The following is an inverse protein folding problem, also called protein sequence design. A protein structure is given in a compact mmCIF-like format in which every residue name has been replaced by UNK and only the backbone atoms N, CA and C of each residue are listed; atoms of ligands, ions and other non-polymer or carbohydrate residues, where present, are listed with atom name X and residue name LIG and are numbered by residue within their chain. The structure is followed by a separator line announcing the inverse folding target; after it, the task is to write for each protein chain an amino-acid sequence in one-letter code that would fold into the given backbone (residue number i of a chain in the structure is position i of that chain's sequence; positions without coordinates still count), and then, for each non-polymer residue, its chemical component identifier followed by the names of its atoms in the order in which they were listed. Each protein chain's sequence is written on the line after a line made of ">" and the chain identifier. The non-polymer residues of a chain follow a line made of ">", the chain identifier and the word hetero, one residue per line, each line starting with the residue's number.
data_IF_339322427675
#
_entry.id   IF_339322427675
#
_cell.length_a   1.000
_cell.length_b   1.000
_cell.length_c   1.000
_cell.angle_alpha   90.00
_cell.angle_beta   90.00
_cell.angle_gamma   90.00
#
_symmetry.space_group_name_H-M   'P 1'
#
loop_
_entity.id
_entity.type
_entity.pdbx_description
1 polymer ?
#
# COMPACT_ATOMS: atom_id res chain seq x y z
N UNK A 1 -16.10 -13.08 -2.33
CA UNK A 1 -16.23 -13.19 -0.64
C UNK A 1 -16.85 -12.02 0.02
N UNK A 2 -17.70 -13.00 0.63
CA UNK A 2 -18.83 -11.92 1.78
C UNK A 2 -18.28 -11.15 1.85
N UNK A 3 -17.13 -10.85 2.61
CA UNK A 3 -15.86 -9.70 3.35
C UNK A 3 -16.10 -8.39 2.03
N UNK A 4 -15.45 -8.62 0.75
CA UNK A 4 -15.63 -8.18 -0.01
C UNK A 4 -16.85 -6.93 -0.48
N UNK A 5 -17.48 -7.78 -0.35
CA UNK A 5 -19.26 -7.52 -0.83
C UNK A 5 -19.29 -6.57 0.28
N UNK A 6 -19.26 -6.81 1.39
CA UNK A 6 -19.59 -5.66 2.56
C UNK A 6 -18.47 -4.36 2.29
N UNK A 7 -17.49 -4.47 2.21
CA UNK A 7 -16.76 -3.42 1.66
C UNK A 7 -17.19 -2.47 0.40
N UNK A 8 -17.53 -3.34 -0.46
CA UNK A 8 -17.77 -2.86 -1.56
C UNK A 8 -19.50 -1.46 -1.11
N UNK A 9 -20.22 -2.26 -0.17
CA UNK A 9 -21.40 -1.59 0.06
C UNK A 9 -20.88 -0.48 1.12
N UNK A 10 -20.03 -0.49 1.52
CA UNK A 10 -19.28 0.50 2.87
C UNK A 10 -19.51 1.97 2.75
N UNK A 11 -20.70 2.48 3.52
CA UNK A 11 -20.87 4.29 3.23
C UNK A 11 -20.04 4.75 4.78
N UNK A 12 -19.63 3.84 5.73
CA UNK A 12 -19.38 4.39 7.02
C UNK A 12 -18.63 5.99 7.13
N UNK A 13 -17.82 6.28 6.39
CA UNK A 13 -17.60 7.97 5.87
C UNK A 13 -17.93 8.86 4.67
N UNK A 14 -18.84 8.35 3.88
CA UNK A 14 -19.82 8.41 2.90
C UNK A 14 -19.66 9.92 2.88
N UNK A 15 -20.61 10.77 4.46
CA UNK A 15 -20.07 12.01 4.46
C UNK A 15 -19.25 13.19 4.53
N UNK A 16 -18.07 12.40 4.61
CA UNK A 16 -16.59 12.80 4.23
C UNK A 16 -15.65 12.94 2.68
N UNK A 17 -16.59 11.95 2.22
CA UNK A 17 -16.28 11.99 0.69
C UNK A 17 -16.83 12.57 -0.15
N UNK A 18 -15.79 13.38 -1.22
CA UNK A 18 -16.13 15.00 -1.79
C UNK A 18 -16.77 14.33 -3.23
N UNK A 19 -16.76 12.41 -3.67
CA UNK A 19 -17.14 12.17 -5.00
C UNK A 19 -17.70 10.68 -4.71
N UNK A 20 -18.23 10.86 -2.77
CA UNK A 20 -18.84 8.98 -2.64
C UNK A 20 -17.98 8.40 -2.12
N UNK A 21 -19.01 7.21 -1.35
CA UNK A 21 -18.23 5.90 -0.88
C UNK A 21 -17.54 5.51 -2.39
N UNK A 22 -16.21 4.72 -2.50
CA UNK A 22 -16.15 3.53 -3.71
C UNK A 22 -14.57 3.29 -3.20
N UNK A 23 -14.87 2.11 -2.64
CA UNK A 23 -13.75 1.17 -2.11
C UNK A 23 -12.95 0.58 -2.72
N UNK A 24 -12.02 0.75 -2.88
CA UNK A 24 -10.70 -0.18 -4.31
C UNK A 24 -9.89 -0.76 -3.30
N UNK A 25 -10.27 -1.91 -3.27
CA UNK A 25 -9.65 -3.25 -2.59
C UNK A 25 -9.06 -4.09 -3.58
N UNK A 26 -8.39 -5.22 -3.35
CA UNK A 26 -7.93 -6.12 -4.23
C UNK A 26 -7.25 -7.35 -3.21
N UNK A 27 -7.99 -8.44 -2.85
CA UNK A 27 -7.91 -9.08 -1.63
C UNK A 27 -9.04 -10.08 -1.65
N UNK A 28 -8.86 -10.91 -2.95
CA UNK A 28 -9.82 -12.34 -2.99
C UNK A 28 -9.27 -13.17 -2.85
N UNK A 29 -7.90 -13.50 -2.80
CA UNK A 29 -7.43 -14.95 -3.20
C UNK A 29 -6.41 -15.01 -2.34
N UNK A 30 -6.76 -15.97 -1.30
CA UNK A 30 -5.92 -16.18 -0.27
C UNK A 30 -4.63 -16.62 -0.18
N UNK A 31 -3.88 -17.37 -1.79
CA UNK A 31 -2.94 -17.43 -2.16
C UNK A 31 -1.79 -16.60 -2.04
N UNK A 32 -2.52 -15.28 -1.96
CA UNK A 32 -1.23 -13.86 -2.00
C UNK A 32 -0.21 -14.25 -0.86
N UNK A 33 0.60 -14.03 -1.73
CA UNK A 33 2.20 -13.67 -0.61
C UNK A 33 2.51 -12.63 -0.69
N UNK A 34 2.18 -11.19 -1.13
CA UNK A 34 2.66 -10.26 -1.12
C UNK A 34 1.43 -9.23 -0.77
N UNK A 35 1.16 -8.62 0.57
CA UNK A 35 0.51 -7.36 1.01
C UNK A 35 0.81 -6.30 0.49
N UNK A 36 0.29 -5.10 -0.33
CA UNK A 36 0.75 -3.95 -0.31
C UNK A 36 -0.36 -3.15 0.43
N UNK A 37 0.02 -2.10 1.57
CA UNK A 37 -0.49 -1.12 2.31
C UNK A 37 0.12 0.41 1.86
N UNK A 38 -1.32 0.97 0.91
CA UNK A 38 -0.80 2.50 0.60
C UNK A 38 -1.58 3.60 1.19
N UNK A 39 -1.70 4.70 1.05
CA UNK A 39 -2.69 5.68 1.94
C UNK A 39 -3.90 5.91 1.48
N UNK A 40 -4.36 5.78 0.09
CA UNK A 40 -5.80 5.94 -0.15
C UNK A 40 -5.75 5.48 -1.94
N UNK A 41 -6.99 5.67 -2.33
CA UNK A 41 -7.16 5.86 -4.19
C UNK A 41 -7.00 7.32 -3.92
N UNK A 42 -6.61 7.98 -5.07
CA UNK A 42 -6.63 8.85 -5.48
C UNK A 42 -7.56 9.11 -6.87
N UNK A 43 -7.61 10.39 -7.27
CA UNK A 43 -8.95 10.71 -8.06
C UNK A 43 -8.62 9.90 -9.33
N UNK A 44 -7.42 9.43 -10.05
CA UNK A 44 -7.75 8.63 -10.89
C UNK A 44 -8.04 6.76 -10.48
N UNK A 45 -7.41 6.71 -9.53
CA UNK A 45 -7.96 5.39 -9.09
C UNK A 45 -9.54 5.12 -8.86
N UNK A 46 -9.86 6.44 -7.77
CA UNK A 46 -11.37 6.61 -7.80
C UNK A 46 -12.27 6.32 -9.00
N UNK A 47 -11.45 7.18 -10.38
CA UNK A 47 -12.61 6.85 -11.09
C UNK A 47 -12.36 5.78 -12.19
N UNK A 48 -10.92 5.21 -12.05
CA UNK A 48 -10.60 3.68 -12.65
C UNK A 48 -11.02 2.83 -12.08
N UNK A 49 -11.57 2.33 -10.67
CA UNK A 49 -11.68 1.87 -10.04
C UNK A 49 -10.23 0.92 -9.75
N UNK A 50 -9.65 1.02 -10.39
CA UNK A 50 -8.09 -0.01 -10.50
C UNK A 50 -6.60 0.43 -9.30
N UNK A 51 -6.27 0.06 -8.53
CA UNK A 51 -5.42 0.84 -7.78
C UNK A 51 -3.68 0.68 -8.14
N UNK A 52 -3.24 2.12 -8.19
CA UNK A 52 -2.13 1.86 -8.32
C UNK A 52 -2.53 2.25 -9.65
N UNK A 53 -3.30 2.85 -10.76
CA UNK A 53 -3.14 3.02 -11.96
C UNK A 53 -3.01 4.35 -12.42
N UNK A 54 -1.81 4.81 -11.77
CA UNK A 54 -1.12 6.17 -12.38
C UNK A 54 0.85 5.71 -12.27
N UNK A 55 1.65 7.29 -12.44
CA UNK A 55 2.78 6.79 -12.39
C UNK A 55 3.33 6.80 -11.26
N UNK A 56 2.70 6.78 -9.58
CA UNK A 56 3.53 6.17 -8.82
C UNK A 56 3.08 4.52 -8.76
N UNK A 57 2.22 4.16 -9.43
CA UNK A 57 2.12 2.62 -9.42
C UNK A 57 3.12 2.18 -10.60
N UNK A 58 3.29 2.72 -11.55
CA UNK A 58 4.15 2.26 -12.79
C UNK A 58 5.40 2.11 -11.89
N UNK A 59 5.61 3.46 -11.07
CA UNK A 59 7.17 3.42 -10.27
C UNK A 59 7.07 2.36 -9.19
N UNK A 60 6.28 2.00 -8.87
CA UNK A 60 5.97 0.76 -7.74
C UNK A 60 6.17 -0.74 -8.04
N UNK A 61 5.72 -1.05 -9.37
CA UNK A 61 6.26 -2.07 -10.43
C UNK A 61 7.54 -2.37 -11.07
N UNK A 62 8.23 -0.87 -11.19
CA UNK A 62 9.33 -1.38 -12.02
C UNK A 62 10.15 -1.14 -10.49
N UNK A 63 9.67 -1.00 -9.16
CA UNK A 63 10.70 -1.43 -7.83
C UNK A 63 10.77 -2.66 -7.64
N UNK A 64 9.57 -3.47 -8.03
CA UNK A 64 9.23 -4.62 -7.44
C UNK A 64 9.92 -6.01 -8.44
N UNK A 65 10.12 -5.09 -9.63
CA UNK A 65 10.67 -5.54 -10.88
C UNK A 65 9.79 -6.98 -11.59
N UNK A 66 8.28 -5.92 -11.59
CA UNK A 66 6.76 -7.11 -11.79
C UNK A 66 6.88 -6.28 -12.99
N UNK A 67 5.33 -6.92 -14.06
CA UNK A 67 4.83 -6.81 -15.18
C UNK A 67 3.62 -6.25 -14.29
N UNK A 68 2.39 -5.51 -15.11
CA UNK A 68 1.09 -5.12 -14.68
C UNK A 68 0.22 -6.32 -14.43
N UNK A 69 0.76 -7.79 -15.71
CA UNK A 69 -0.10 -8.84 -15.38
C UNK A 69 -0.01 -9.42 -13.68
N UNK A 70 1.57 -9.31 -13.82
CA UNK A 70 1.70 -9.79 -12.22
C UNK A 70 1.53 -9.25 -11.11
N UNK A 71 1.44 -7.89 -11.13
CA UNK A 71 1.05 -6.83 -9.99
C UNK A 71 -0.64 -6.80 -9.74
N UNK A 72 -1.18 -7.05 -10.69
CA UNK A 72 -3.21 -7.37 -10.58
C UNK A 72 -3.29 -8.57 -10.46
N UNK A 73 -2.11 -9.32 -10.39
CA UNK A 73 -2.80 -11.15 -10.05
C UNK A 73 -3.05 -11.12 -8.82
N UNK A 74 -4.39 -11.45 -8.14
CA UNK A 74 -4.61 -12.05 -6.62
C UNK A 74 -4.13 -13.00 -6.27
N UNK A 75 -4.18 -13.85 -6.74
CA UNK A 75 -2.97 -15.14 -6.22
C UNK A 75 -1.49 -14.63 -6.04
N UNK A 76 -0.88 -13.80 -5.89
CA UNK A 76 0.27 -12.77 -5.82
C UNK A 76 0.77 -11.80 -4.76
N UNK A 77 -0.71 -11.32 -5.20
CA UNK A 77 -0.57 -9.76 -4.58
C UNK A 77 -2.08 -8.99 -4.14
N UNK A 78 -1.99 -9.07 -2.74
CA UNK A 78 -3.42 -7.85 -2.13
C UNK A 78 -2.66 -6.71 -2.13
N UNK A 79 -3.65 -5.87 -2.17
CA UNK A 79 -3.72 -4.36 -2.45
C UNK A 79 -4.30 -3.99 -1.36
N UNK A 80 -4.29 -3.05 -0.19
CA UNK A 80 -5.09 -3.09 0.63
C UNK A 80 -4.88 -1.45 1.32
N UNK A 81 -5.25 -0.65 0.39
CA UNK A 81 -4.74 1.26 1.00
C UNK A 81 -5.22 1.21 2.84
N UNK A 82 -4.50 2.14 2.90
CA UNK A 82 -5.23 2.58 4.66
C UNK A 82 -6.68 3.27 4.71
N UNK A 83 -6.79 3.50 3.45
CA UNK A 83 -8.68 4.38 3.41
C UNK A 83 -8.83 3.44 2.56
N UNK A 84 -9.58 3.14 2.11
CA UNK A 84 -10.44 2.12 1.13
C UNK A 84 -10.93 2.90 0.18
N UNK A 85 -11.54 4.68 -0.03
CA UNK A 85 -12.09 5.30 -0.74
C UNK A 85 -10.88 6.68 -0.88
N UNK A 86 -11.48 7.39 -2.00
CA UNK A 86 -10.68 8.30 -2.40
C UNK A 86 -11.16 9.99 -1.19
N UNK A 87 -10.40 10.23 -0.55
CA UNK A 87 -10.41 11.08 0.69
C UNK A 87 -10.75 12.38 0.42
N UNK A 88 -10.46 12.65 -0.76
CA UNK A 88 -10.53 14.84 -1.80
C UNK A 88 -9.12 14.93 -1.53
N UNK A 89 -9.10 16.03 -1.67
CA UNK A 89 -7.58 16.74 -2.30
C UNK A 89 -7.53 17.94 -1.18
N UNK A 90 -6.43 18.21 -0.48
CA UNK A 90 -5.95 19.13 0.33
C UNK A 90 -4.94 20.11 -0.28
N UNK A 91 -4.58 20.93 0.64
CA UNK A 91 -3.69 21.94 0.05
C UNK A 91 -2.60 21.45 -0.60
N UNK A 92 -1.33 20.14 0.15
CA UNK A 92 -0.08 19.52 -0.42
C UNK A 92 -0.82 18.14 -1.07
N UNK A 93 -1.91 18.04 -1.29
CA UNK A 93 -2.14 16.67 -1.98
C UNK A 93 -3.60 16.03 -1.68
N UNK A 94 -3.29 14.92 -1.96
CA UNK A 94 -4.55 14.01 -1.36
C UNK A 94 -4.75 14.47 0.34
N UNK A 95 -5.89 14.54 0.82
CA UNK A 95 -5.94 14.57 2.35
C UNK A 95 -5.68 12.90 2.76
N UNK A 96 -5.46 12.83 4.30
CA UNK A 96 -5.31 11.68 5.04
C UNK A 96 -6.61 10.71 4.54
N UNK A 97 -5.69 9.64 4.33
CA UNK A 97 -7.07 8.14 4.99
C UNK A 97 -8.02 8.48 5.67
N UNK A 98 -8.89 8.25 5.26
CA UNK A 98 -10.32 8.19 6.40
C UNK A 98 -10.36 7.16 8.24
N UNK A 99 -9.77 7.70 9.00
CA UNK A 99 -9.37 7.11 9.98
C UNK A 99 -10.47 5.68 10.59
N UNK A 100 -11.34 6.14 10.37
CA UNK A 100 -12.49 5.21 10.30
C UNK A 100 -12.22 3.83 9.91
N UNK A 101 -11.35 4.21 8.61
CA UNK A 101 -11.32 2.72 7.87
C UNK A 101 -10.79 1.37 8.09
N UNK A 102 -8.84 1.81 8.51
CA UNK A 102 -8.82 0.98 9.26
C UNK A 102 -9.02 0.03 10.15
N UNK A 103 -9.44 0.87 11.27
CA UNK A 103 -10.01 -0.03 12.45
C UNK A 103 -11.20 -0.99 12.15
N UNK A 104 -11.99 -0.78 10.93
CA UNK A 104 -13.44 -1.34 10.60
C UNK A 104 -12.73 -2.74 9.75
N UNK A 105 -11.56 -2.48 8.99
CA UNK A 105 -11.18 -3.20 7.90
C UNK A 105 -10.19 -4.39 7.88
N UNK A 106 -9.17 -3.37 8.49
CA UNK A 106 -7.64 -3.87 7.83
C UNK A 106 -7.54 -5.66 8.71
N UNK A 107 -7.78 -5.67 10.15
CA UNK A 107 -7.63 -6.90 10.22
C UNK A 107 -8.67 -8.32 9.96
N UNK A 108 -9.98 -7.97 9.61
CA UNK A 108 -11.22 -8.78 8.51
C UNK A 108 -10.62 -8.82 7.59
N UNK A 109 -9.64 -7.89 6.83
CA UNK A 109 -9.25 -8.54 5.32
C UNK A 109 -7.75 -8.99 5.39
N UNK A 110 -7.25 -8.66 6.78
CA UNK A 110 -5.67 -9.67 6.89
C UNK A 110 -5.88 -11.55 7.55
N UNK A 111 -7.35 -11.44 7.89
CA UNK A 111 -7.56 -12.71 8.75
C UNK A 111 -7.58 -13.66 7.19
N UNK A 112 -7.91 -13.15 5.94
CA UNK A 112 -8.97 -13.40 5.09
C UNK A 112 -6.99 -14.54 4.24
N UNK A 113 -5.84 -13.59 4.00
CA UNK A 113 -4.76 -13.87 3.35
C UNK A 113 -4.11 -14.39 4.41
N UNK A 114 -3.92 -16.01 4.98
CA UNK A 114 -2.95 -16.22 5.71
C UNK A 114 -1.43 -16.65 5.02
N UNK A 115 -1.82 -16.38 3.31
CA UNK A 115 -0.03 -16.49 2.92
C UNK A 115 0.91 -15.40 2.94
N UNK A 116 0.43 -14.57 3.78
CA UNK A 116 0.93 -13.31 3.18
C UNK A 116 2.79 -13.24 3.76
N UNK A 117 3.54 -13.48 3.39
CA UNK A 117 4.80 -13.15 3.67
C UNK A 117 5.69 -11.79 3.82
N UNK A 118 5.44 -10.75 3.33
CA UNK A 118 6.11 -9.30 3.10
C UNK A 118 4.69 -8.77 2.95
N UNK A 119 4.18 -7.71 3.72
CA UNK A 119 3.60 -6.26 3.57
C UNK A 119 4.83 -5.40 3.43
N UNK A 120 4.25 -4.62 2.57
CA UNK A 120 4.90 -3.48 1.99
C UNK A 120 4.51 -2.41 2.49
N UNK A 121 4.52 -1.24 3.69
CA UNK A 121 4.06 -0.38 3.97
C UNK A 121 4.74 0.63 3.61
N UNK A 122 3.42 1.41 2.73
CA UNK A 122 4.07 2.72 1.59
C UNK A 122 3.71 4.01 2.10
N UNK A 123 4.33 4.83 2.76
CA UNK A 123 4.28 5.84 3.00
C UNK A 123 3.91 5.73 4.94
N UNK A 124 4.03 7.47 5.45
CA UNK A 124 3.81 6.84 6.85
C UNK A 124 2.50 6.75 7.45
N UNK A 125 1.19 7.09 6.88
CA UNK A 125 -0.16 6.25 7.57
C UNK A 125 -0.12 4.55 7.34
N UNK A 126 0.58 3.71 6.59
CA UNK A 126 0.52 2.72 6.75
C UNK A 126 1.79 2.17 7.97
N UNK A 127 3.15 3.03 7.84
CA UNK A 127 3.69 2.82 8.95
C UNK A 127 3.80 3.07 10.23
N UNK A 128 2.78 4.09 10.37
CA UNK A 128 2.34 4.81 11.39
C UNK A 128 1.38 3.42 12.23
N UNK A 129 0.25 3.10 11.53
CA UNK A 129 -0.29 1.88 11.10
C UNK A 129 -0.05 0.38 12.04
N UNK A 130 0.96 -0.14 11.26
CA UNK A 130 1.36 -1.36 11.06
C UNK A 130 2.47 -1.45 11.74
N UNK A 131 3.13 -0.22 12.23
CA UNK A 131 4.43 -0.52 13.33
C UNK A 131 4.59 0.25 14.40
N UNK A 132 3.50 1.13 14.54
CA UNK A 132 3.28 1.31 16.22
C UNK A 132 4.67 2.24 16.47
N UNK A 133 5.01 1.64 17.56
CA UNK A 133 5.67 2.31 18.62
C UNK A 133 7.48 2.22 17.98
N UNK A 134 7.00 0.97 16.77
CA UNK A 134 8.98 0.65 16.82
C UNK A 134 9.21 1.58 15.21
N UNK A 135 8.20 1.99 15.02
CA UNK A 135 8.53 3.17 13.77
C UNK A 135 9.66 4.14 14.41
N UNK A 136 10.94 4.35 13.67
CA UNK A 136 11.78 5.74 13.88
C UNK A 136 10.76 6.93 14.07
N UNK A 137 11.65 8.00 14.44
CA UNK A 137 11.09 9.51 14.60
C UNK A 137 10.37 10.30 13.23
N UNK A 138 10.89 10.19 12.33
CA UNK A 138 10.90 10.14 10.80
C UNK A 138 10.31 9.18 9.72
N UNK A 139 9.85 9.55 8.65
CA UNK A 139 9.73 8.40 7.59
C UNK A 139 10.57 7.93 7.35
N UNK A 140 11.78 8.69 6.77
CA UNK A 140 13.14 8.77 6.15
C UNK A 140 13.93 7.50 7.09
N UNK A 141 14.08 8.04 8.23
CA UNK A 141 14.47 7.39 9.15
C UNK A 141 14.06 5.80 9.49
N UNK A 142 13.04 5.14 9.40
CA UNK A 142 12.18 4.35 9.39
C UNK A 142 12.44 3.64 8.40
N UNK A 143 12.83 4.03 7.22
CA UNK A 143 12.44 3.49 5.99
C UNK A 143 14.01 3.32 5.81
N UNK A 144 15.22 3.76 5.95
CA UNK A 144 16.89 3.45 6.38
C UNK A 144 17.27 2.23 7.05
N UNK A 145 16.11 2.24 8.67
CA UNK A 145 15.98 1.06 9.16
C UNK A 145 15.20 0.01 9.20
N UNK A 146 15.13 -0.41 7.58
CA UNK A 146 14.45 -1.36 6.75
C UNK A 146 14.31 -2.88 7.14
N UNK A 147 15.45 -3.34 7.28
CA UNK A 147 16.12 -4.38 7.75
C UNK A 147 15.84 -4.54 9.48
N UNK A 148 15.51 -4.19 10.28
CA UNK A 148 14.90 -3.98 11.96
C UNK A 148 13.43 -4.28 11.99
N UNK A 149 12.75 -4.18 10.45
CA UNK A 149 10.86 -5.12 10.41
C UNK A 149 10.73 -5.91 9.23
N UNK A 150 12.01 -6.56 8.42
CA UNK A 150 12.00 -7.84 7.83
C UNK A 150 11.76 -9.25 8.86
N UNK A 151 12.16 -9.39 9.57
CA UNK A 151 11.66 -10.59 10.52
C UNK A 151 10.27 -10.52 10.74
N UNK A 152 9.75 -9.67 11.04
CA UNK A 152 8.71 -9.38 11.56
C UNK A 152 7.50 -9.25 10.43
N UNK A 153 7.94 -9.52 8.85
CA UNK A 153 7.35 -9.53 7.80
C UNK A 153 6.98 -8.01 6.86
N UNK A 154 7.59 -7.04 7.39
CA UNK A 154 7.04 -5.70 6.99
C UNK A 154 8.50 -5.01 6.31
N UNK A 155 8.41 -4.28 5.42
CA UNK A 155 8.99 -3.46 4.42
C UNK A 155 8.43 -2.23 4.16
N UNK A 156 8.90 -1.08 5.08
CA UNK A 156 8.56 0.32 5.18
C UNK A 156 8.92 0.74 3.95
N UNK A 157 8.49 1.85 2.92
CA UNK A 157 9.09 2.14 2.03
C UNK A 157 8.25 4.07 1.61
N UNK A 158 9.11 4.74 1.17
CA UNK A 158 8.94 5.83 0.78
C UNK A 158 7.36 5.63 -0.35
N UNK A 159 6.33 6.25 -0.40
CA UNK A 159 5.82 6.44 -1.72
C UNK A 159 6.54 6.64 -2.78
N UNK A 160 6.55 6.07 -3.82
CA UNK A 160 6.61 5.80 -5.39
C UNK A 160 6.43 7.27 -5.98
N UNK A 161 5.60 8.33 -5.48
CA UNK A 161 4.85 9.43 -6.29
C UNK A 161 6.42 10.93 -6.87
N UNK A 162 5.76 10.81 -8.21
CA UNK A 162 6.83 11.92 -8.86
C UNK A 162 7.06 12.94 -7.94
N UNK A 163 6.66 13.40 -6.71
CA UNK A 163 7.18 14.06 -6.03
C UNK A 163 8.21 13.88 -4.96
N UNK A 164 8.30 12.68 -4.91
CA UNK A 164 9.90 12.42 -3.92
C UNK A 164 11.21 12.14 -4.85
N UNK A 165 10.66 12.47 -6.07
CA UNK A 165 11.83 12.53 -6.83
C UNK A 165 13.36 12.89 -5.84
N UNK A 166 13.04 14.29 -5.40
CA UNK A 166 14.20 14.72 -4.54
C UNK A 166 14.92 14.10 -3.68
N UNK A 167 13.77 13.90 -2.96
CA UNK A 167 13.80 12.57 -1.95
C UNK A 167 15.01 11.20 -2.01
N UNK A 168 14.71 10.89 -3.01
CA UNK A 168 15.27 9.53 -3.83
C UNK A 168 16.54 10.03 -4.26
N UNK A 169 16.63 11.00 -5.18
CA UNK A 169 18.31 11.64 -5.09
C UNK A 169 18.93 11.67 -4.09
N UNK A 170 18.59 12.24 -2.93
CA UNK A 170 19.47 12.46 -2.09
C UNK A 170 19.61 11.28 -1.11
N UNK A 171 19.06 10.27 -0.73
CA UNK A 171 18.53 8.71 -0.76
C UNK A 171 18.94 7.54 -1.76
N UNK A 172 19.94 8.11 -2.09
CA UNK A 172 20.60 6.87 -3.39
C UNK A 172 20.58 5.47 -2.55
N UNK A 173 20.91 5.45 -1.61
CA UNK A 173 20.68 3.89 -0.54
C UNK A 173 19.47 3.24 -0.68
N UNK A 174 18.89 4.04 -1.18
CA UNK A 174 17.00 3.37 -1.43
C UNK A 174 16.94 2.33 -2.48
N UNK A 175 17.38 3.07 -3.66
CA UNK A 175 17.21 2.34 -4.88
C UNK A 175 18.91 0.68 -4.85
N UNK A 176 19.53 1.42 -4.60
CA UNK A 176 21.31 0.63 -4.21
C UNK A 176 20.27 -0.32 -3.36
N UNK A 177 20.21 -0.41 -2.03
CA UNK A 177 20.09 -1.43 -0.79
C UNK A 177 18.32 -1.82 -1.20
N UNK A 178 17.58 -1.08 -1.01
CA UNK A 178 15.95 -1.59 -0.75
C UNK A 178 15.54 -1.99 -2.19
N UNK A 179 15.22 -1.67 -3.37
CA UNK A 179 15.23 -1.93 -4.50
C UNK A 179 15.62 -3.84 -4.86
N UNK A 180 16.76 -3.75 -5.32
CA UNK A 180 17.36 -4.87 -5.34
C UNK A 180 16.79 -5.97 -4.60
N UNK A 181 17.04 -5.76 -3.04
CA UNK A 181 16.51 -6.54 -2.26
C UNK A 181 14.80 -6.93 -2.17
N UNK A 182 13.81 -6.03 -2.15
CA UNK A 182 12.84 -6.46 -2.87
C UNK A 182 12.48 -7.07 -4.15
N UNK A 183 13.05 -6.94 -5.43
CA UNK A 183 12.96 -7.60 -6.60
C UNK A 183 13.61 -8.80 -6.49
N UNK A 184 14.89 -9.51 -5.57
CA UNK A 184 15.41 -10.43 -5.60
C UNK A 184 13.99 -11.54 -4.47
N UNK A 185 13.17 -10.78 -3.59
CA UNK A 185 12.37 -11.58 -2.70
C UNK A 185 10.91 -11.62 -3.29
N UNK A 186 10.50 -10.73 -4.19
CA UNK A 186 9.43 -11.04 -5.16
C UNK A 186 9.59 -11.87 -6.01
N UNK A 187 10.56 -11.74 -6.97
CA UNK A 187 10.92 -13.07 -7.66
C UNK A 187 11.12 -14.65 -6.82
N UNK A 188 11.29 -14.53 -6.15
CA UNK A 188 11.47 -15.74 -5.18
C UNK A 188 10.27 -16.17 -4.90
N UNK A 189 9.18 -15.20 -4.59
CA UNK A 189 8.39 -15.60 -4.33
C UNK A 189 7.30 -15.94 -5.75
N UNK A 190 7.26 -15.09 -6.65
CA UNK A 190 6.86 -15.57 -8.06
C UNK A 190 6.55 -16.82 -8.63
N UNK A 191 8.14 -17.40 -8.12
CA UNK A 191 8.40 -18.66 -8.96
C UNK A 191 7.54 -20.01 -8.40
#
# INVERSE_FOLDING_TARGET
>A
MPLLDEIAACTACAAHLPLGPRPVVRASDPRAKILIIGQAPGTKVHVSGVPWDDASGKRLRDWMGVSPAQFYDESLFAIVPMGFCYPGRGKGGDNPPRPECAPLWHDRVRATLPNIRLTLLIGAYAQAHYLGARRKATLGETVRAWRDYIDAGYLPLVHPSPRNQIWLKRNSWFEAEIVPYLRIHVADWLA
#
